data_IF_880268405488
#
_entry.id   IF_880268405488
#
_cell.length_a   1.000
_cell.length_b   1.000
_cell.length_c   1.000
_cell.angle_alpha   90.00
_cell.angle_beta   90.00
_cell.angle_gamma   90.00
#
_symmetry.space_group_name_H-M   'P 1'
#
loop_
_entity.id
_entity.type
_entity.pdbx_description
1 polymer ?
#
# COMPACT_ATOMS: atom_id res chain seq x y z
N UNK A 1 7.59 -4.85 -19.44
CA UNK A 1 7.66 -5.06 -18.08
C UNK A 1 9.08 -3.90 -17.56
N UNK A 2 9.57 -3.35 -18.74
CA UNK A 2 10.47 -2.35 -17.97
C UNK A 2 12.31 -2.80 -18.49
N UNK A 3 13.15 -2.14 -18.36
CA UNK A 3 14.82 -2.21 -18.84
C UNK A 3 15.14 -3.20 -17.61
N UNK A 4 15.32 -4.23 -17.70
CA UNK A 4 15.71 -5.25 -16.85
C UNK A 4 16.67 -4.72 -15.44
N UNK A 5 17.79 -4.08 -16.20
CA UNK A 5 18.90 -3.31 -15.56
C UNK A 5 18.33 -2.38 -14.88
N UNK A 6 17.22 -1.48 -15.17
CA UNK A 6 16.71 -0.31 -13.93
C UNK A 6 15.87 -1.11 -13.19
N UNK A 7 14.80 -2.35 -13.69
CA UNK A 7 14.41 -3.22 -12.88
C UNK A 7 14.61 -3.58 -11.58
N UNK A 8 15.94 -4.10 -12.14
CA UNK A 8 16.98 -4.37 -10.62
C UNK A 8 17.69 -3.43 -9.81
N UNK A 9 17.89 -2.81 -10.42
CA UNK A 9 18.57 -1.36 -9.63
C UNK A 9 17.30 -0.65 -8.54
N UNK A 10 16.17 -0.65 -9.33
CA UNK A 10 15.00 -0.24 -8.13
C UNK A 10 14.66 -1.52 -7.14
N UNK A 11 14.58 -3.10 -7.63
CA UNK A 11 14.50 -3.97 -6.27
C UNK A 11 15.83 -3.73 -5.66
N UNK A 12 16.94 -3.53 -6.12
CA UNK A 12 18.05 -3.51 -5.19
C UNK A 12 17.96 -2.20 -4.19
N UNK A 13 17.06 -1.02 -4.34
CA UNK A 13 16.62 0.34 -3.94
C UNK A 13 15.61 -0.06 -2.47
N UNK A 14 14.34 -0.54 -3.14
CA UNK A 14 13.66 -0.59 -2.31
C UNK A 14 14.42 -1.98 -0.69
N UNK A 15 14.98 -3.18 -1.27
CA UNK A 15 14.96 -3.49 -0.15
C UNK A 15 16.38 -2.85 0.71
N UNK A 16 17.13 -1.63 0.12
CA UNK A 16 18.16 -1.28 0.94
C UNK A 16 16.96 -0.15 1.68
N UNK A 17 16.14 0.60 1.05
CA UNK A 17 15.70 1.90 1.94
C UNK A 17 14.16 1.19 3.15
N UNK A 18 14.58 -0.40 2.82
CA UNK A 18 13.25 -1.23 3.81
C UNK A 18 14.13 -2.44 4.37
N UNK A 19 14.95 -2.10 5.46
CA UNK A 19 15.50 -3.27 6.46
C UNK A 19 14.90 -4.21 6.97
N UNK A 20 13.52 -4.17 6.97
CA UNK A 20 12.86 -5.43 7.24
C UNK A 20 12.36 -6.05 5.96
N UNK A 21 13.18 -6.23 4.91
CA UNK A 21 12.73 -7.24 3.77
C UNK A 21 13.71 -8.02 3.63
N UNK A 22 15.50 -7.73 4.56
CA UNK A 22 16.08 -8.77 4.74
C UNK A 22 15.51 -10.41 4.90
N UNK A 23 15.62 -10.96 3.97
CA UNK A 23 15.55 -12.66 4.18
C UNK A 23 14.25 -12.70 3.56
N UNK A 24 13.35 -12.35 3.06
CA UNK A 24 12.23 -11.80 2.43
C UNK A 24 12.05 -11.82 0.95
N UNK A 25 11.19 -12.64 0.42
CA UNK A 25 11.39 -12.36 -1.32
C UNK A 25 10.34 -11.49 -2.09
N UNK A 26 10.81 -10.48 -2.86
CA UNK A 26 9.90 -9.89 -3.67
C UNK A 26 10.21 -9.84 -5.18
N UNK A 27 8.70 -9.54 -5.66
CA UNK A 27 9.23 -9.74 -7.41
C UNK A 27 10.05 -8.72 -7.89
N UNK A 28 10.75 -8.99 -9.07
CA UNK A 28 11.13 -8.03 -9.62
C UNK A 28 10.21 -7.20 -10.36
N UNK A 29 10.25 -5.60 -10.07
CA UNK A 29 9.73 -4.80 -9.94
C UNK A 29 9.05 -4.42 -11.31
N UNK A 30 7.66 -3.90 -11.72
CA UNK A 30 7.07 -3.97 -12.94
C UNK A 30 7.20 -2.55 -13.43
N UNK A 31 7.82 -1.56 -14.32
CA UNK A 31 7.80 -0.77 -14.48
C UNK A 31 6.27 0.19 -14.87
N UNK A 32 6.15 1.08 -14.79
CA UNK A 32 4.59 1.65 -15.20
C UNK A 32 5.04 3.02 -15.51
N UNK A 33 3.61 3.58 -16.16
CA UNK A 33 3.54 4.73 -16.37
C UNK A 33 3.65 5.78 -15.38
N UNK A 34 4.23 6.29 -14.39
CA UNK A 34 4.37 7.01 -13.27
C UNK A 34 3.10 5.62 -12.28
N UNK A 35 3.31 5.96 -11.00
CA UNK A 35 2.19 5.72 -9.97
C UNK A 35 0.77 5.71 -10.36
N UNK A 36 0.20 6.38 -10.73
CA UNK A 36 -1.35 6.64 -11.05
C UNK A 36 -1.74 5.36 -11.82
N UNK A 37 -0.53 5.28 -13.03
CA UNK A 37 -0.55 3.60 -14.02
C UNK A 37 -0.25 2.39 -13.16
N UNK A 38 0.21 2.29 -12.06
CA UNK A 38 0.46 1.48 -11.51
C UNK A 38 -0.98 0.60 -10.48
N UNK A 39 -1.49 2.11 -9.77
CA UNK A 39 -2.85 2.10 -8.98
C UNK A 39 -4.26 1.65 -10.03
N UNK A 40 -3.99 1.78 -11.18
CA UNK A 40 -4.82 1.44 -12.06
C UNK A 40 -4.99 0.06 -12.52
N UNK A 41 -3.38 -0.34 -12.65
CA UNK A 41 -3.17 -1.55 -12.88
C UNK A 41 -3.54 -2.63 -11.87
N UNK A 42 -3.31 -2.12 -10.52
CA UNK A 42 -3.58 -2.73 -8.95
C UNK A 42 -5.52 -3.23 -9.06
N UNK A 43 -6.09 -2.47 -9.93
CA UNK A 43 -7.65 -1.93 -9.69
C UNK A 43 -7.98 -2.93 -10.97
N UNK A 44 -7.17 -3.01 -11.75
CA UNK A 44 -7.17 -4.19 -12.92
C UNK A 44 -6.97 -5.65 -12.37
N UNK A 45 -6.36 -5.82 -11.76
CA UNK A 45 -5.60 -6.85 -11.43
C UNK A 45 -6.37 -7.76 -10.42
N UNK A 46 -7.04 -6.66 -9.34
CA UNK A 46 -7.57 -7.10 -8.07
C UNK A 46 -9.11 -6.61 -7.80
N UNK A 47 -9.36 -5.90 -8.24
CA UNK A 47 -10.96 -5.50 -8.12
C UNK A 47 -11.91 -5.66 -9.62
N UNK A 48 -13.04 -6.60 -9.17
CA UNK A 48 -13.94 -6.55 -10.16
C UNK A 48 -15.08 -5.95 -9.69
N UNK A 49 -16.11 -5.94 -10.99
CA UNK A 49 -16.95 -4.75 -10.77
C UNK A 49 -17.78 -5.22 -9.09
N UNK A 50 -18.48 -4.12 -8.20
CA UNK A 50 -18.77 -4.33 -6.89
C UNK A 50 -18.07 -4.89 -5.91
N UNK A 51 -16.55 -5.31 -6.46
CA UNK A 51 -15.99 -5.62 -5.46
C UNK A 51 -15.81 -4.63 -4.60
N UNK A 52 -15.65 -4.66 -3.09
CA UNK A 52 -15.07 -3.82 -2.43
C UNK A 52 -13.57 -3.43 -2.51
N UNK A 53 -13.11 -2.24 -2.13
CA UNK A 53 -11.92 -1.79 -1.27
C UNK A 53 -11.81 -0.81 -0.29
N UNK A 54 -11.02 -1.45 0.59
CA UNK A 54 -11.15 -0.50 1.65
C UNK A 54 -9.82 0.24 1.92
N UNK A 55 -10.72 2.02 2.24
CA UNK A 55 -9.80 3.08 2.14
C UNK A 55 -9.82 3.63 3.30
N UNK A 56 -9.32 4.16 4.08
CA UNK A 56 -9.08 5.50 5.27
C UNK A 56 -10.26 6.24 4.46
N UNK A 57 -11.25 6.99 5.79
CA UNK A 57 -11.58 7.97 5.43
C UNK A 57 -11.35 9.14 4.79
N UNK A 58 -9.82 9.61 4.94
CA UNK A 58 -9.03 10.43 4.49
C UNK A 58 -8.47 9.93 3.40
N UNK A 59 -8.56 10.04 2.36
CA UNK A 59 -8.07 9.97 0.83
C UNK A 59 -7.74 10.53 0.10
N UNK A 60 -6.81 10.20 -0.93
CA UNK A 60 -6.69 10.76 -2.35
C UNK A 60 -7.96 10.75 -3.48
N UNK A 61 -8.45 11.81 -3.32
CA UNK A 61 -9.89 11.70 -4.11
C UNK A 61 -9.45 11.19 -5.82
N UNK A 62 -8.99 10.72 -6.14
CA UNK A 62 -8.36 10.12 -7.33
C UNK A 62 -8.84 8.51 -7.49
N UNK A 63 -8.66 8.18 -6.22
CA UNK A 63 -9.02 6.47 -6.57
C UNK A 63 -10.55 6.42 -6.36
N UNK A 64 -11.37 7.29 -6.20
CA UNK A 64 -12.45 7.30 -7.24
C UNK A 64 -12.63 7.18 -8.78
N UNK A 65 -11.60 7.48 -9.37
CA UNK A 65 -11.59 7.96 -11.04
C UNK A 65 -10.81 6.27 -11.30
N UNK A 66 -9.66 5.78 -10.42
CA UNK A 66 -8.92 4.50 -10.77
C UNK A 66 -9.88 3.67 -10.45
N UNK A 67 -10.43 3.46 -9.66
CA UNK A 67 -11.21 1.99 -9.17
C UNK A 67 -12.62 2.21 -9.32
N UNK A 68 -13.69 3.06 -8.47
CA UNK A 68 -14.64 2.75 -8.49
C UNK A 68 -15.10 3.33 -9.90
N UNK A 69 -14.86 4.22 -10.68
CA UNK A 69 -15.47 5.01 -11.96
C UNK A 69 -14.63 3.48 -13.29
N UNK A 70 -13.60 3.76 -12.82
CA UNK A 70 -13.44 2.85 -14.08
C UNK A 70 -13.08 1.32 -14.17
N UNK A 71 -13.46 0.54 -12.74
CA UNK A 71 -13.90 -1.10 -12.42
C UNK A 71 -14.90 -0.92 -12.05
N UNK A 72 -16.10 -0.38 -11.61
CA UNK A 72 -16.73 -0.14 -10.67
C UNK A 72 -16.70 -0.85 -9.29
N UNK A 73 -15.42 -0.44 -8.77
CA UNK A 73 -15.27 -0.95 -7.78
C UNK A 73 -16.05 -0.39 -6.29
N UNK A 74 -16.27 -0.99 -5.65
CA UNK A 74 -17.00 -0.42 -4.12
C UNK A 74 -16.31 0.59 -3.18
N UNK A 75 -15.98 1.54 -3.24
CA UNK A 75 -15.06 2.02 -1.92
C UNK A 75 -15.52 1.92 -0.76
N UNK A 76 -15.07 1.72 0.32
CA UNK A 76 -15.81 1.24 1.53
C UNK A 76 -14.56 1.84 2.82
N UNK A 77 -15.11 2.92 3.64
CA UNK A 77 -13.77 3.54 4.10
C UNK A 77 -14.25 2.94 5.96
N UNK A 78 -12.84 2.86 6.63
CA UNK A 78 -12.67 3.04 7.79
C UNK A 78 -12.31 4.38 8.25
N UNK A 79 -12.18 4.55 9.62
CA UNK A 79 -11.77 5.52 10.06
C UNK A 79 -10.28 5.88 10.75
N UNK A 80 -9.33 7.12 10.03
CA UNK A 80 -7.81 6.81 10.03
C UNK A 80 -7.60 6.60 11.28
N UNK A 81 -8.16 7.95 11.94
CA UNK A 81 -8.03 8.63 13.38
C UNK A 81 -9.00 8.46 14.23
N UNK A 82 -8.87 8.21 15.75
CA UNK A 82 -9.93 8.45 17.03
C UNK A 82 -8.89 8.86 18.00
N UNK A 83 -9.34 9.71 18.61
CA UNK A 83 -8.57 10.57 19.87
C UNK A 83 -7.29 10.76 19.48
N UNK A 84 -6.77 11.39 18.61
CA UNK A 84 -5.38 11.70 18.29
C UNK A 84 -4.47 11.10 17.92
N UNK A 85 -4.58 9.54 17.76
CA UNK A 85 -4.14 8.30 17.18
C UNK A 85 -4.63 7.65 16.17
N UNK A 86 -3.95 6.86 15.24
CA UNK A 86 -4.53 5.87 14.27
C UNK A 86 -5.82 5.06 14.81
N UNK A 87 -6.72 5.05 14.14
CA UNK A 87 -7.63 3.78 14.39
C UNK A 87 -7.72 2.54 13.93
N UNK A 88 -6.96 1.79 14.84
CA UNK A 88 -6.75 0.35 14.28
C UNK A 88 -8.18 -0.80 14.63
N UNK A 89 -9.15 -0.28 15.80
CA UNK A 89 -10.57 -1.21 15.73
C UNK A 89 -10.87 -0.66 14.71
N UNK A 90 -11.52 0.60 13.68
CA UNK A 90 -11.25 0.68 12.64
C UNK A 90 -11.24 -0.10 11.43
N UNK A 91 -9.79 0.10 11.02
CA UNK A 91 -9.33 -1.08 10.46
C UNK A 91 -9.89 -2.47 10.24
N UNK A 92 -9.57 -2.92 11.83
CA UNK A 92 -9.59 -4.07 12.22
C UNK A 92 -11.21 -4.74 11.92
N UNK A 93 -12.23 -4.05 12.29
CA UNK A 93 -13.72 -4.27 11.88
C UNK A 93 -13.99 -4.29 10.40
N UNK A 94 -12.76 -3.04 10.10
CA UNK A 94 -13.31 -3.29 8.39
C UNK A 94 -12.91 -4.49 7.86
N UNK A 95 -11.87 -4.99 8.11
CA UNK A 95 -11.02 -6.06 7.88
C UNK A 95 -12.05 -7.87 7.95
N UNK A 96 -12.32 -7.31 9.11
CA UNK A 96 -13.41 -8.52 9.71
C UNK A 96 -14.47 -8.73 9.10
N UNK A 97 -14.76 -7.89 8.39
CA UNK A 97 -16.52 -7.60 7.76
C UNK A 97 -16.79 -8.57 7.11
N UNK A 98 -17.87 -8.66 6.57
CA UNK A 98 -18.54 -10.34 5.72
C UNK A 98 -17.82 -9.98 4.27
N UNK A 99 -17.45 -11.01 3.87
CA UNK A 99 -16.87 -11.40 2.38
C UNK A 99 -15.12 -12.13 2.81
N UNK A 100 -14.85 -13.24 2.45
CA UNK A 100 -13.48 -13.77 2.60
C UNK A 100 -12.24 -12.72 1.85
N UNK A 101 -12.45 -12.60 0.73
CA UNK A 101 -12.05 -11.44 0.01
C UNK A 101 -11.55 -10.39 0.50
N UNK A 102 -10.57 -10.29 0.59
CA UNK A 102 -10.56 -8.24 1.00
C UNK A 102 -9.01 -7.41 0.22
N UNK A 103 -9.69 -5.82 -0.29
CA UNK A 103 -8.44 -5.70 -0.85
C UNK A 103 -8.53 -4.36 -0.06
N UNK A 104 -7.40 -3.69 0.36
CA UNK A 104 -7.10 -2.50 1.39
C UNK A 104 -5.94 -1.93 0.78
N UNK A 105 -6.14 -0.45 1.05
CA UNK A 105 -5.07 0.56 0.77
C UNK A 105 -4.67 0.95 1.89
N UNK A 106 -3.05 1.52 1.95
CA UNK A 106 -2.38 1.77 2.35
C UNK A 106 -1.84 3.28 1.89
N UNK A 107 -1.12 4.13 2.49
CA UNK A 107 -0.78 4.91 1.70
C UNK A 107 0.31 6.15 3.04
N UNK A 108 1.49 5.78 2.83
CA UNK A 108 1.91 6.36 4.22
C UNK A 108 3.21 7.29 3.28
N UNK A 109 3.68 8.36 3.78
CA UNK A 109 3.22 9.07 4.22
C UNK A 109 1.77 9.66 3.47
N UNK A 110 0.61 9.93 4.27
CA UNK A 110 -1.08 10.05 3.41
C UNK A 110 -1.38 11.36 2.56
N UNK A 111 -1.44 11.52 1.64
CA UNK A 111 -2.61 11.93 1.11
C UNK A 111 -4.10 11.87 1.29
N UNK A 112 -4.53 13.00 1.88
CA UNK A 112 -4.12 14.56 2.17
C UNK A 112 -3.97 14.85 3.30
N UNK A 113 -3.30 13.71 4.55
CA UNK A 113 -3.14 14.71 5.53
C UNK A 113 -1.56 15.01 5.95
N UNK A 114 -0.82 14.03 5.41
CA UNK A 114 0.37 14.07 5.51
C UNK A 114 0.51 13.41 6.73
N UNK A 115 -0.14 12.49 7.14
CA UNK A 115 0.25 11.68 8.37
C UNK A 115 1.21 10.45 8.01
N UNK A 116 1.81 10.22 8.90
CA UNK A 116 2.88 8.53 8.57
C UNK A 116 2.73 8.35 10.09
N UNK A 117 2.59 7.07 10.10
CA UNK A 117 2.70 6.17 11.20
C UNK A 117 3.77 5.93 11.86
N UNK A 118 3.68 6.06 13.47
CA UNK A 118 5.07 5.98 14.21
C UNK A 118 4.87 4.46 14.22
N UNK A 119 6.27 4.03 14.89
CA UNK A 119 6.81 2.30 14.92
C UNK A 119 5.90 1.42 15.42
N UNK A 120 5.14 1.96 16.62
CA UNK A 120 3.88 1.50 17.62
C UNK A 120 2.80 0.79 16.56
N UNK A 121 2.53 2.09 16.04
CA UNK A 121 1.23 2.05 14.90
C UNK A 121 1.19 1.39 13.30
N UNK A 122 2.78 1.54 13.13
CA UNK A 122 2.48 0.49 11.94
C UNK A 122 2.79 -1.34 12.17
N UNK A 123 3.14 -1.69 13.04
CA UNK A 123 2.90 -2.70 14.13
C UNK A 123 1.85 -3.26 14.15
N UNK A 124 0.82 -2.02 14.62
CA UNK A 124 -0.37 -2.47 15.27
C UNK A 124 -1.39 -2.40 14.35
N UNK A 125 -1.03 -1.85 13.10
CA UNK A 125 -1.57 -1.79 11.59
C UNK A 125 -1.48 -3.17 10.81
N UNK A 126 0.07 -3.26 11.04
CA UNK A 126 0.62 -5.11 10.56
C UNK A 126 -0.31 -5.83 10.97
N UNK A 127 -0.40 -5.98 12.43
CA UNK A 127 -1.28 -7.17 13.21
C UNK A 127 -2.49 -7.49 13.03
N UNK A 128 -3.11 -6.15 12.79
CA UNK A 128 -4.46 -6.22 12.46
C UNK A 128 -4.80 -7.00 11.37
N UNK A 129 -4.00 -6.65 9.86
CA UNK A 129 -3.59 -7.54 8.69
C UNK A 129 -3.63 -8.78 8.75
N UNK A 130 -2.81 -9.18 9.67
CA UNK A 130 -2.59 -10.60 9.76
C UNK A 130 -3.15 -10.90 11.04
N UNK A 131 -4.02 -10.43 11.72
CA UNK A 131 -5.29 -11.59 12.37
C UNK A 131 -5.98 -11.69 11.68
N UNK A 132 -6.69 -10.60 10.64
CA UNK A 132 -7.74 -10.92 9.81
C UNK A 132 -7.38 -12.01 8.83
N UNK A 133 -5.94 -12.32 8.38
CA UNK A 133 -5.45 -13.63 7.54
C UNK A 133 -5.41 -14.90 8.20
N UNK A 134 -4.96 -14.76 9.46
CA UNK A 134 -5.47 -15.71 10.67
C UNK A 134 -6.60 -16.26 10.73
N UNK A 135 -7.93 -15.48 10.28
CA UNK A 135 -9.15 -15.58 10.64
C UNK A 135 -9.81 -15.83 9.40
N UNK A 136 -9.23 -16.13 8.11
CA UNK A 136 -9.48 -16.90 7.03
C UNK A 136 -9.54 -16.21 5.86
N UNK A 137 -9.31 -14.42 6.70
CA UNK A 137 -9.43 -13.23 4.65
C UNK A 137 -8.13 -14.10 4.23
N UNK A 138 -8.77 -13.21 2.88
CA UNK A 138 -7.74 -13.42 1.63
C UNK A 138 -7.74 -11.87 1.24
N UNK A 139 -6.21 -11.71 1.28
CA UNK A 139 -6.24 -9.94 1.79
C UNK A 139 -5.17 -9.72 0.52
N UNK A 140 -5.32 -8.49 -0.19
CA UNK A 140 -4.40 -7.41 -1.24
C UNK A 140 -4.12 -6.42 -0.42
N UNK A 141 -2.88 -6.06 -0.13
CA UNK A 141 -2.63 -4.68 0.54
C UNK A 141 -2.05 -4.35 -0.90
N UNK A 142 -2.91 -2.75 -1.10
CA UNK A 142 -2.12 -1.95 -1.56
C UNK A 142 -1.35 -1.17 -1.08
N UNK A 143 -0.07 -1.13 -1.27
CA UNK A 143 1.06 0.15 -0.09
C UNK A 143 1.33 0.93 -1.78
N UNK A 144 0.62 2.64 -1.85
CA UNK A 144 0.96 3.20 -2.43
C UNK A 144 1.84 4.35 -1.42
N UNK A 145 2.82 4.06 -1.98
CA UNK A 145 4.21 4.79 -1.75
C UNK A 145 4.73 6.01 -2.18
N UNK A 146 3.28 6.91 -2.79
CA UNK A 146 3.71 8.07 -3.57
C UNK A 146 4.57 9.45 -2.64
N UNK A 147 4.70 9.00 -1.48
CA UNK A 147 5.54 10.12 -0.36
C UNK A 147 5.97 9.45 0.02
N UNK A 148 6.81 8.25 -0.53
CA UNK A 148 7.93 7.41 0.44
C UNK A 148 9.21 7.96 0.34
N UNK A 149 9.85 7.92 1.53
CA UNK A 149 11.24 8.77 1.92
C UNK A 149 11.06 10.08 2.60
N UNK A 150 9.66 10.64 2.26
CA UNK A 150 9.54 12.47 2.69
C UNK A 150 9.21 11.80 4.15
N UNK A 151 9.86 11.54 5.19
CA UNK A 151 9.71 11.33 6.73
C UNK A 151 10.99 11.81 7.11
N UNK A 152 10.70 13.03 8.01
CA UNK A 152 11.56 13.88 8.64
C UNK A 152 11.74 13.78 10.49
N UNK A 153 10.51 13.81 11.03
CA UNK A 153 10.01 13.61 11.92
C UNK A 153 10.90 12.05 12.99
N UNK A 154 11.78 12.15 14.12
CA UNK A 154 12.08 11.35 15.03
C UNK A 154 10.47 10.30 15.54
N UNK A 155 10.65 8.87 15.46
CA UNK A 155 9.84 7.91 16.24
C UNK A 155 8.56 7.90 15.13
N UNK A 156 9.01 8.52 13.97
CA UNK A 156 8.02 8.06 12.90
C UNK A 156 8.65 6.62 12.11
N UNK A 157 7.44 5.99 11.74
CA UNK A 157 8.34 4.80 10.81
C UNK A 157 8.53 5.80 9.48
N UNK A 158 10.06 4.67 8.66
CA UNK A 158 10.74 5.59 7.76
C UNK A 158 10.28 3.99 6.55
N UNK A 159 10.11 2.80 7.08
CA UNK A 159 9.81 1.81 5.66
C UNK A 159 8.30 1.84 5.32
N UNK A 160 8.33 1.45 4.34
CA UNK A 160 7.18 1.06 3.79
C UNK A 160 6.22 -0.05 4.50
N UNK A 161 4.71 -0.17 4.45
CA UNK A 161 4.16 -1.40 4.99
C UNK A 161 4.28 -2.92 4.17
N UNK A 162 4.63 -2.26 3.04
CA UNK A 162 5.10 -3.12 2.14
C UNK A 162 6.45 -4.13 2.99
N UNK A 163 7.24 -3.65 3.67
CA UNK A 163 8.52 -4.71 4.20
C UNK A 163 7.78 -5.03 5.82
N UNK A 164 6.70 -4.90 6.11
CA UNK A 164 6.70 -5.25 7.42
C UNK A 164 5.45 -6.77 6.86
N UNK A 165 4.70 -6.26 5.69
CA UNK A 165 3.64 -7.41 4.89
C UNK A 165 3.92 -8.33 4.34
N UNK A 166 5.57 -7.83 3.93
CA UNK A 166 6.24 -9.28 2.98
C UNK A 166 6.37 -10.62 3.86
N UNK A 167 5.80 -11.46 3.34
CA UNK A 167 5.54 -12.89 4.05
C UNK A 167 4.96 -12.84 5.13
N UNK A 168 4.28 -11.98 5.70
CA UNK A 168 3.64 -11.98 7.01
C UNK A 168 2.59 -13.05 7.52
N UNK A 169 1.83 -13.81 6.17
CA UNK A 169 0.58 -15.06 6.43
C UNK A 169 0.81 -15.38 4.86
N UNK A 170 0.54 -16.38 4.47
CA UNK A 170 0.10 -16.97 3.13
C UNK A 170 -1.02 -16.74 2.24
N UNK A 171 -2.51 -15.95 3.37
CA UNK A 171 -3.51 -15.20 2.69
C UNK A 171 -3.29 -13.66 2.73
N UNK A 172 -2.32 -13.24 2.68
CA UNK A 172 -1.73 -11.61 2.10
C UNK A 172 -0.66 -11.53 0.82
N UNK A 173 -1.08 -11.20 0.38
CA UNK A 173 -0.51 -10.05 -1.15
C UNK A 173 -0.37 -8.84 -0.76
N UNK A 174 1.29 -8.53 -0.30
CA UNK A 174 1.40 -6.71 -0.50
C UNK A 174 2.10 -7.02 -1.98
N UNK A 175 1.44 -5.48 -2.40
CA UNK A 175 1.41 -5.04 -3.35
C UNK A 175 1.87 -3.51 -3.64
N UNK A 176 3.14 -2.97 -3.86
CA UNK A 176 4.13 -1.89 -3.65
C UNK A 176 4.17 -1.46 -4.81
N UNK A 177 3.42 0.06 -4.84
CA UNK A 177 3.48 0.86 -6.18
C UNK A 177 4.31 2.13 -5.41
N UNK A 178 5.35 2.69 -6.08
CA UNK A 178 6.14 3.51 -5.98
C UNK A 178 6.98 4.30 -7.16
N UNK A 179 7.98 4.70 -6.79
CA UNK A 179 8.43 5.47 -7.87
C UNK A 179 9.17 6.79 -7.28
N UNK A 180 10.37 7.06 -8.22
CA UNK A 180 11.08 8.33 -7.83
C UNK A 180 10.59 9.92 -7.60
N UNK A 181 8.80 9.77 -8.30
CA UNK A 181 7.84 10.90 -8.34
C UNK A 181 8.12 11.97 -7.49
N UNK A 182 7.99 12.08 -6.05
CA UNK A 182 8.01 12.58 -5.37
C UNK A 182 9.32 12.69 -4.19
N UNK A 183 9.79 11.61 -4.27
CA UNK A 183 11.49 11.61 -3.16
C UNK A 183 12.50 12.29 -4.00
N UNK A 184 12.66 12.08 -5.26
CA UNK A 184 13.53 12.05 -6.14
C UNK A 184 12.73 13.41 -7.24
N UNK A 185 12.54 14.45 -6.63
CA UNK A 185 11.74 15.49 -7.62
C UNK A 185 10.98 15.26 -9.22
N UNK A 186 11.42 14.31 -9.51
CA UNK A 186 11.26 13.71 -11.09
C UNK A 186 9.81 13.55 -11.56
N UNK A 187 8.93 14.05 -10.85
CA UNK A 187 7.49 13.89 -11.38
C UNK A 187 7.00 14.24 -12.47
N UNK A 188 7.81 14.80 -13.38
CA UNK A 188 7.56 14.87 -14.90
C UNK A 188 8.04 13.88 -15.73
N UNK A 189 8.93 13.08 -15.50
CA UNK A 189 9.48 11.72 -16.08
C UNK A 189 8.54 10.61 -16.04
N UNK A 190 7.21 10.53 -15.39
CA UNK A 190 5.95 9.66 -15.21
C UNK A 190 6.67 7.80 -15.19
N UNK A 191 7.36 7.95 -14.42
CA UNK A 191 8.25 6.87 -14.09
C UNK A 191 7.71 6.07 -12.59
N UNK A 192 6.94 4.88 -12.14
CA UNK A 192 6.38 4.25 -11.93
C UNK A 192 6.73 2.26 -11.33
N UNK A 193 6.95 2.11 -10.88
CA UNK A 193 6.70 0.66 -10.35
C UNK A 193 5.89 0.25 -9.63
N UNK A 194 5.47 -1.42 -10.07
CA UNK A 194 5.05 -2.35 -8.82
C UNK A 194 5.92 -3.70 -8.70
N UNK A 195 5.39 -3.81 -7.82
CA UNK A 195 6.54 -4.78 -6.97
C UNK A 195 5.46 -5.73 -5.88
N UNK A 196 5.82 -7.36 -6.27
CA UNK A 196 4.85 -7.91 -4.96
C UNK A 196 5.42 -8.83 -4.40
N UNK A 197 4.92 -8.75 -2.51
CA UNK A 197 5.56 -10.00 -2.19
C UNK A 197 4.43 -10.87 -0.98
#
# INVERSE_FOLDING_TARGET
>A
FGRPDIRKRWQAMIAEKNPDLKGKTISLPVATNALTHGISMAGYMFLDPGQEILLPNLYWGNYNLAWQNAYGAKIVTYNLFKDNAMDIESLSQALLADGDRKVVLFNFPNNPTGYSPTESEMKALVGAVKNAAEKGKKIVVVCDDAYFGLVYEKGIDRQSPFAYLADVHENVLAVKVDGPTKEDYVWGFRVGFVTFA
#
